data_IF_496515932228
#
_entry.id   IF_496515932228
#
_cell.length_a   1.000
_cell.length_b   1.000
_cell.length_c   1.000
_cell.angle_alpha   90.00
_cell.angle_beta   90.00
_cell.angle_gamma   90.00
#
_symmetry.space_group_name_H-M   'P 1'
#
loop_
_entity.id
_entity.type
_entity.pdbx_description
1 polymer ?
#
# COMPACT_ATOMS: atom_id res chain seq x y z
N UNK A 1 -21.39 31.53 -33.80
CA UNK A 1 -20.88 30.42 -32.30
C UNK A 1 -20.62 29.09 -33.13
N UNK A 2 -19.44 28.12 -32.89
CA UNK A 2 -19.48 27.19 -33.37
C UNK A 2 -20.23 26.20 -32.64
N UNK A 3 -20.98 25.10 -32.53
CA UNK A 3 -21.28 24.15 -32.01
C UNK A 3 -19.70 23.17 -31.62
N UNK A 4 -19.71 22.77 -30.75
CA UNK A 4 -18.48 21.81 -30.81
C UNK A 4 -19.59 20.82 -30.34
N UNK A 5 -19.41 19.58 -31.07
CA UNK A 5 -19.86 18.05 -30.96
C UNK A 5 -18.93 17.33 -30.03
N UNK A 6 -19.10 16.99 -29.39
CA UNK A 6 -18.26 16.11 -28.21
C UNK A 6 -18.48 14.52 -28.75
N UNK A 7 -17.94 13.73 -29.05
CA UNK A 7 -18.02 12.35 -29.45
C UNK A 7 -18.10 11.64 -27.96
N UNK A 8 -19.25 11.38 -27.62
CA UNK A 8 -19.00 10.30 -26.32
C UNK A 8 -18.73 8.46 -26.62
N UNK A 9 -18.07 7.99 -26.20
CA UNK A 9 -17.59 6.54 -26.30
C UNK A 9 -17.88 5.92 -24.93
N UNK A 10 -18.79 4.44 -25.66
CA UNK A 10 -19.61 4.09 -24.14
C UNK A 10 -18.82 2.44 -24.64
N UNK A 11 -18.72 1.91 -23.18
CA UNK A 11 -18.07 0.85 -23.15
C UNK A 11 -18.55 0.27 -21.27
N UNK A 12 -19.54 -1.00 -21.23
CA UNK A 12 -20.53 -1.00 -20.56
C UNK A 12 -21.03 0.22 -20.23
N UNK A 13 -21.25 0.34 -18.49
CA UNK A 13 -21.63 1.11 -17.84
C UNK A 13 -20.53 2.73 -17.87
N UNK A 14 -19.30 2.73 -18.80
CA UNK A 14 -18.00 3.85 -18.53
C UNK A 14 -18.29 4.18 -19.95
N UNK A 15 -18.28 5.80 -20.03
CA UNK A 15 -17.87 6.49 -20.73
C UNK A 15 -16.65 7.51 -21.11
N UNK A 16 -15.99 7.41 -22.56
CA UNK A 16 -15.01 7.84 -22.58
C UNK A 16 -14.54 9.25 -23.68
N UNK A 17 -13.90 9.87 -23.99
CA UNK A 17 -13.68 11.12 -24.89
C UNK A 17 -12.88 10.87 -26.17
N UNK A 18 -12.82 9.66 -25.96
CA UNK A 18 -11.98 8.96 -27.64
C UNK A 18 -12.35 7.37 -27.82
N UNK A 19 -12.05 6.86 -29.39
CA UNK A 19 -12.52 5.50 -29.24
C UNK A 19 -11.12 4.57 -28.92
N UNK A 20 -10.23 4.86 -28.83
CA UNK A 20 -8.63 4.69 -28.57
C UNK A 20 -8.58 4.44 -26.99
N UNK A 21 -9.07 4.84 -26.55
CA UNK A 21 -9.35 4.73 -24.69
C UNK A 21 -11.00 4.09 -24.74
N UNK A 22 -11.62 3.77 -25.05
CA UNK A 22 -12.80 3.02 -25.73
C UNK A 22 -12.72 2.01 -25.77
N UNK A 23 -11.32 1.03 -26.49
CA UNK A 23 -11.61 -0.19 -27.20
C UNK A 23 -10.11 -0.52 -26.39
N UNK A 24 -9.17 0.19 -25.95
CA UNK A 24 -8.56 -0.27 -24.79
C UNK A 24 -8.92 -0.73 -23.47
N UNK A 25 -10.15 0.11 -23.19
CA UNK A 25 -10.61 -0.63 -21.86
C UNK A 25 -11.88 -1.47 -22.28
N UNK A 26 -12.67 -1.82 -23.33
CA UNK A 26 -13.73 -3.25 -23.88
C UNK A 26 -12.53 -4.19 -23.32
N UNK A 27 -11.29 -4.64 -23.71
CA UNK A 27 -10.67 -5.44 -23.48
C UNK A 27 -10.33 -6.00 -21.78
N UNK A 28 -10.75 -5.11 -20.73
CA UNK A 28 -10.86 -5.93 -19.87
C UNK A 28 -12.01 -5.85 -19.35
N UNK A 29 -13.11 -5.92 -20.19
CA UNK A 29 -14.51 -6.12 -19.59
C UNK A 29 -14.78 -8.11 -19.46
N UNK A 30 -14.18 -8.87 -19.95
CA UNK A 30 -14.37 -10.09 -19.52
C UNK A 30 -12.95 -10.31 -18.65
N UNK A 31 -12.08 -9.45 -18.27
CA UNK A 31 -11.11 -10.36 -17.70
C UNK A 31 -11.21 -10.14 -15.91
N UNK A 32 -12.00 -8.86 -16.10
CA UNK A 32 -12.06 -7.78 -14.51
C UNK A 32 -13.67 -8.10 -14.10
N UNK A 33 -13.90 -7.95 -12.60
CA UNK A 33 -15.09 -7.95 -11.85
C UNK A 33 -15.48 -6.34 -12.00
N UNK A 34 -17.00 -5.94 -11.70
CA UNK A 34 -16.86 -4.98 -11.99
C UNK A 34 -16.14 -3.46 -10.70
N UNK A 35 -15.72 -4.05 -9.71
CA UNK A 35 -15.20 -3.19 -8.58
C UNK A 35 -13.76 -2.90 -8.97
N UNK A 36 -13.02 -3.79 -9.79
CA UNK A 36 -11.54 -3.53 -10.24
C UNK A 36 -12.30 -2.57 -11.97
N UNK A 37 -13.08 -2.85 -12.34
CA UNK A 37 -13.22 -2.46 -13.54
C UNK A 37 -13.62 -0.54 -13.44
N UNK A 38 -13.81 -0.47 -12.26
CA UNK A 38 -14.58 0.72 -11.53
C UNK A 38 -13.21 1.32 -11.38
N UNK A 39 -12.26 0.64 -10.56
CA UNK A 39 -11.10 0.90 -10.33
C UNK A 39 -9.98 1.73 -11.13
N UNK A 40 -9.85 0.78 -12.35
CA UNK A 40 -9.20 1.17 -13.79
C UNK A 40 -9.85 2.85 -14.35
N UNK A 41 -11.22 2.61 -14.53
CA UNK A 41 -12.04 3.76 -15.08
C UNK A 41 -11.50 4.65 -13.92
N UNK A 42 -11.68 5.05 -12.51
CA UNK A 42 -11.08 5.94 -11.88
C UNK A 42 -9.51 6.74 -11.90
N UNK A 43 -8.98 5.79 -12.82
CA UNK A 43 -7.13 6.00 -13.18
C UNK A 43 -7.39 6.69 -14.67
N UNK A 44 -8.00 5.86 -15.06
CA UNK A 44 -8.82 7.00 -16.87
C UNK A 44 -9.08 8.34 -16.55
N UNK A 45 -9.88 8.66 -15.18
CA UNK A 45 -10.38 9.98 -15.36
C UNK A 45 -9.46 10.97 -14.53
N UNK A 46 -8.64 10.24 -13.77
CA UNK A 46 -7.60 11.20 -13.34
C UNK A 46 -6.11 10.91 -14.20
N UNK A 47 -6.47 10.22 -15.23
CA UNK A 47 -5.23 10.70 -16.12
C UNK A 47 -3.61 9.62 -15.69
N UNK A 48 -3.86 8.93 -15.47
CA UNK A 48 -3.08 8.06 -14.87
C UNK A 48 -2.88 6.91 -15.68
N UNK A 49 -1.82 6.40 -15.36
CA UNK A 49 -1.45 4.71 -16.12
C UNK A 49 -1.84 3.79 -15.47
N UNK A 50 -3.18 3.57 -15.43
CA UNK A 50 -4.14 2.29 -14.91
C UNK A 50 -3.45 1.25 -15.83
N UNK A 51 -2.63 1.06 -16.36
CA UNK A 51 -1.96 -0.31 -17.07
C UNK A 51 -1.18 -1.31 -16.23
N UNK A 52 -0.88 -0.03 -15.18
CA UNK A 52 0.34 -0.72 -14.12
C UNK A 52 -0.14 -1.66 -13.09
N UNK A 53 -1.91 -1.83 -13.27
CA UNK A 53 -2.25 -2.23 -12.14
C UNK A 53 -4.01 -3.17 -12.43
N UNK A 54 -3.92 -3.22 -13.81
CA UNK A 54 -5.05 -3.91 -14.92
C UNK A 54 -4.78 -5.05 -14.92
N UNK A 55 -4.41 -5.83 -13.80
CA UNK A 55 -4.29 -7.36 -13.80
C UNK A 55 -4.77 -7.72 -13.25
N UNK A 56 -5.72 -8.95 -13.40
CA UNK A 56 -6.89 -9.83 -12.53
C UNK A 56 -6.42 -10.42 -11.13
N UNK A 57 -4.94 -10.25 -11.03
CA UNK A 57 -4.49 -10.87 -9.51
C UNK A 57 -4.55 -9.46 -8.81
N UNK A 58 -4.84 -8.52 -9.27
CA UNK A 58 -5.02 -7.77 -8.09
C UNK A 58 -6.44 -8.24 -7.51
N UNK A 59 -6.55 -7.61 -6.38
CA UNK A 59 -8.03 -7.49 -5.90
C UNK A 59 -8.38 -5.67 -6.11
N UNK A 60 -9.57 -5.42 -6.11
CA UNK A 60 -9.88 -4.47 -6.38
C UNK A 60 -9.42 -3.24 -5.03
N UNK A 61 -9.23 -3.30 -3.89
CA UNK A 61 -8.76 -3.01 -2.95
C UNK A 61 -7.14 -2.58 -3.01
N UNK A 62 -6.24 -3.38 -3.76
CA UNK A 62 -4.63 -3.66 -4.14
C UNK A 62 -4.52 -2.36 -5.21
N UNK A 63 -5.66 -2.79 -6.53
CA UNK A 63 -5.84 -1.54 -7.44
C UNK A 63 -5.80 -0.64 -6.76
N UNK A 64 -6.79 0.00 -5.95
CA UNK A 64 -7.06 0.96 -4.90
C UNK A 64 -5.81 1.50 -4.66
N UNK A 65 -5.26 0.53 -4.09
CA UNK A 65 -3.92 1.27 -2.82
C UNK A 65 -3.07 1.99 -4.53
N UNK A 66 -2.44 1.06 -5.42
CA UNK A 66 -2.07 1.47 -6.18
C UNK A 66 -2.21 2.71 -7.04
N UNK A 67 -3.37 2.86 -7.72
CA UNK A 67 -3.86 4.04 -7.88
C UNK A 67 -3.89 5.31 -6.70
N UNK A 68 -3.98 5.11 -5.61
CA UNK A 68 -4.27 6.32 -4.89
C UNK A 68 -2.40 6.86 -4.81
N UNK A 69 -1.15 5.78 -4.93
CA UNK A 69 -0.22 6.06 -5.13
C UNK A 69 0.73 6.61 -6.11
N UNK A 70 -0.41 5.69 -7.40
CA UNK A 70 -0.04 7.19 -8.88
C UNK A 70 0.00 8.39 -8.81
N UNK A 71 -1.40 8.82 -8.57
CA UNK A 71 -1.99 9.66 -8.15
C UNK A 71 -1.29 11.03 -7.12
N UNK A 72 -0.52 9.81 -6.08
CA UNK A 72 0.31 10.98 -5.07
C UNK A 72 1.94 11.10 -6.03
N UNK A 73 1.97 10.66 -7.05
CA UNK A 73 3.52 10.60 -7.70
C UNK A 73 4.24 9.68 -7.31
N UNK A 74 3.86 8.72 -6.20
CA UNK A 74 5.25 7.56 -5.54
C UNK A 74 5.24 6.69 -6.29
N UNK A 75 6.74 5.98 -6.20
CA UNK A 75 7.42 4.90 -6.61
C UNK A 75 6.16 3.69 -6.25
N UNK A 76 5.06 3.18 -7.14
CA UNK A 76 4.33 1.92 -6.83
C UNK A 76 4.98 0.63 -7.01
N UNK A 77 5.72 0.54 -7.94
CA UNK A 77 6.84 -0.87 -8.19
C UNK A 77 7.08 -1.30 -6.90
N UNK A 78 7.22 -0.64 -5.99
CA UNK A 78 7.99 -1.24 -4.38
C UNK A 78 6.84 -2.00 -3.84
N UNK A 79 5.09 -1.77 -4.55
CA UNK A 79 4.28 -2.80 -3.53
C UNK A 79 3.21 -3.16 -4.48
N UNK A 80 3.41 -2.99 -6.07
CA UNK A 80 2.19 -2.87 -7.19
C UNK A 80 2.53 -4.92 -7.30
N UNK A 81 2.51 -5.90 -6.75
CA UNK A 81 2.77 -7.10 -6.25
C UNK A 81 1.71 -7.50 -5.87
N UNK A 82 0.82 -8.49 -6.26
CA UNK A 82 -0.18 -9.09 -6.02
C UNK A 82 0.02 -9.92 -4.26
N UNK A 83 1.16 -10.40 -4.42
CA UNK A 83 1.62 -10.94 -3.08
C UNK A 83 1.54 -9.86 -1.91
N UNK A 84 1.36 -8.83 -1.69
CA UNK A 84 0.63 -7.90 -0.85
C UNK A 84 -0.50 -7.66 -1.19
N UNK A 85 -1.15 -7.82 0.81
CA UNK A 85 -2.51 -8.01 0.31
C UNK A 85 -2.90 -6.14 0.54
N UNK A 86 -4.14 -5.73 0.50
CA UNK A 86 -4.36 -4.40 0.53
C UNK A 86 -3.56 -3.47 1.92
N UNK A 87 -3.83 -3.80 2.65
CA UNK A 87 -3.67 -3.17 4.22
C UNK A 87 -1.87 -3.33 4.07
N UNK A 88 -1.55 -4.18 3.64
CA UNK A 88 0.34 -3.93 3.65
C UNK A 88 0.81 -2.57 2.55
N UNK A 89 -0.36 -2.90 1.08
CA UNK A 89 0.16 -1.90 0.25
C UNK A 89 -0.03 -0.71 0.84
N UNK A 90 -1.41 -0.26 1.64
CA UNK A 90 -1.62 0.75 2.07
C UNK A 90 -0.14 1.27 3.33
N UNK A 91 0.63 0.45 4.47
CA UNK A 91 1.20 0.84 4.85
C UNK A 91 2.75 1.38 4.37
N UNK A 92 2.54 0.92 3.33
CA UNK A 92 3.74 0.95 2.09
C UNK A 92 3.73 2.58 1.39
N UNK A 93 2.56 2.44 1.10
CA UNK A 93 1.86 3.77 0.49
C UNK A 93 2.43 5.14 1.74
N UNK A 94 1.66 4.83 2.37
CA UNK A 94 1.69 5.83 3.85
C UNK A 94 3.21 6.24 4.04
N UNK A 95 3.94 5.17 4.44
CA UNK A 95 5.44 5.22 4.36
C UNK A 95 6.40 6.12 3.26
N UNK A 96 5.84 5.93 1.91
CA UNK A 96 6.19 6.83 1.04
C UNK A 96 5.86 8.10 1.02
N UNK A 97 4.60 8.45 1.19
CA UNK A 97 4.21 9.56 1.30
C UNK A 97 5.01 10.45 2.21
N UNK A 98 5.37 9.76 3.66
CA UNK A 98 6.05 10.67 4.41
C UNK A 98 7.62 10.41 4.01
N UNK A 99 7.73 10.23 3.11
CA UNK A 99 9.89 10.15 2.63
C UNK A 99 10.33 9.48 3.48
N UNK A 100 9.84 7.68 4.20
CA UNK A 100 10.42 7.20 5.03
C UNK A 100 11.15 5.87 4.24
N UNK A 101 12.23 5.51 4.72
CA UNK A 101 12.53 4.71 4.31
C UNK A 101 11.57 3.33 4.72
N UNK A 102 10.77 2.71 3.38
CA UNK A 102 10.10 1.69 3.59
C UNK A 102 10.78 0.21 3.62
N UNK A 103 12.07 0.36 3.21
CA UNK A 103 12.91 -0.66 3.08
C UNK A 103 13.30 -1.60 4.05
N UNK A 104 12.68 -1.22 5.20
CA UNK A 104 12.99 -1.71 6.28
C UNK A 104 11.09 -2.63 6.45
N UNK A 105 10.43 -2.49 5.62
CA UNK A 105 9.06 -3.03 6.12
C UNK A 105 8.31 -3.56 4.71
N UNK A 106 8.90 -3.12 3.74
CA UNK A 106 8.13 -3.47 2.45
C UNK A 106 8.51 -4.95 1.64
N UNK A 107 7.98 -5.83 2.94
CA UNK A 107 8.17 -7.54 3.07
C UNK A 107 7.15 -8.02 2.97
N UNK A 108 6.61 -9.01 2.25
CA UNK A 108 5.33 -9.79 2.17
C UNK A 108 5.15 -10.41 3.43
N UNK A 109 6.42 -11.14 4.17
CA UNK A 109 6.89 -11.59 5.29
C UNK A 109 5.85 -10.73 6.74
N UNK A 110 5.89 -9.57 6.57
CA UNK A 110 5.11 -8.90 7.69
C UNK A 110 3.95 -8.72 7.28
N UNK A 111 2.87 -8.92 8.71
CA UNK A 111 1.56 -8.48 8.66
C UNK A 111 1.59 -6.66 8.65
N UNK A 112 0.28 -6.77 8.29
CA UNK A 112 0.29 -4.81 8.11
C UNK A 112 0.18 -4.59 9.38
N UNK A 113 -0.18 -4.72 10.58
CA UNK A 113 0.00 -4.65 11.70
C UNK A 113 1.80 -4.36 12.25
N UNK A 114 2.47 -5.25 12.08
CA UNK A 114 3.95 -5.26 12.07
C UNK A 114 4.67 -3.89 11.33
N UNK A 115 3.86 -3.98 10.22
CA UNK A 115 4.51 -2.36 8.80
C UNK A 115 4.24 -1.04 9.68
N UNK A 116 2.41 -0.87 10.00
CA UNK A 116 2.26 -0.17 11.03
C UNK A 116 3.09 0.66 12.07
N UNK A 117 3.67 -0.80 12.71
CA UNK A 117 4.47 -0.06 14.12
C UNK A 117 5.95 0.22 13.63
N UNK A 118 6.43 -0.30 12.55
CA UNK A 118 7.61 -0.52 12.31
C UNK A 118 7.78 1.30 11.33
N UNK A 119 6.30 1.51 10.41
CA UNK A 119 6.18 3.20 10.07
C UNK A 119 6.36 4.34 11.17
N UNK A 120 5.66 3.39 12.16
CA UNK A 120 5.34 4.72 12.99
C UNK A 120 6.51 4.98 13.85
N UNK A 121 7.63 3.72 13.86
CA UNK A 121 8.41 4.21 14.48
C UNK A 121 9.39 5.10 13.61
N UNK A 122 9.91 4.77 12.46
CA UNK A 122 10.54 5.62 11.45
C UNK A 122 9.86 7.14 11.13
N UNK A 123 8.96 7.52 11.82
CA UNK A 123 8.30 8.59 11.89
C UNK A 123 8.81 9.62 13.21
N UNK A 124 8.94 8.90 13.67
CA UNK A 124 9.59 8.98 15.48
C UNK A 124 11.24 9.01 15.23
N UNK A 125 11.75 8.89 14.37
CA UNK A 125 13.37 8.68 14.06
C UNK A 125 14.26 7.80 15.26
N UNK A 126 12.92 6.37 15.38
CA UNK A 126 13.58 5.51 16.23
C UNK A 126 14.93 4.49 15.81
N UNK A 127 15.32 3.97 16.33
CA UNK A 127 15.94 3.16 15.51
C UNK A 127 15.30 1.37 15.65
N UNK A 128 14.36 1.24 14.09
CA UNK A 128 13.64 0.35 14.23
C UNK A 128 14.24 -1.05 13.77
N UNK A 129 15.40 -1.18 13.59
CA UNK A 129 16.34 -2.58 13.60
C UNK A 129 16.31 -3.29 14.85
N UNK A 130 16.15 -2.40 15.70
CA UNK A 130 15.70 -3.54 16.93
C UNK A 130 15.00 -4.55 16.81
N UNK A 131 13.24 -4.32 16.40
CA UNK A 131 11.95 -4.77 15.90
C UNK A 131 11.19 -5.39 14.76
N UNK A 132 12.20 -4.69 13.68
CA UNK A 132 11.72 -4.66 12.21
C UNK A 132 12.21 -6.11 11.58
N UNK A 133 11.91 -7.09 12.49
CA UNK A 133 12.09 -8.79 12.29
C UNK A 133 10.78 -9.08 12.38
N UNK A 134 10.51 -9.60 10.85
CA UNK A 134 8.90 -10.61 11.37
C UNK A 134 8.95 -12.03 12.56
N UNK A 135 9.92 -12.27 13.34
CA UNK A 135 9.63 -13.04 14.05
C UNK A 135 9.00 -12.24 15.04
N UNK A 136 9.20 -11.30 15.59
CA UNK A 136 8.33 -10.05 16.73
C UNK A 136 6.67 -9.99 16.04
N UNK A 137 5.81 -10.40 17.41
CA UNK A 137 4.81 -9.99 16.96
C UNK A 137 4.34 -8.95 17.40
N UNK A 138 2.90 -8.50 16.83
CA UNK A 138 2.85 -6.95 16.89
C UNK A 138 2.78 -6.27 18.28
N UNK A 139 2.74 -7.06 19.33
CA UNK A 139 2.76 -6.78 20.37
C UNK A 139 4.20 -6.61 21.20
N UNK A 140 4.95 -7.41 20.67
CA UNK A 140 6.49 -7.24 21.18
C UNK A 140 6.89 -6.00 20.27
N UNK A 141 6.84 -5.69 19.26
CA UNK A 141 6.97 -4.46 18.13
C UNK A 141 6.78 -3.77 18.90
N UNK A 142 5.20 -3.39 19.16
CA UNK A 142 5.25 -2.39 20.04
C UNK A 142 5.87 -2.04 21.64
N UNK A 143 5.88 -3.03 22.41
CA UNK A 143 6.46 -2.76 23.50
C UNK A 143 8.16 -2.19 23.29
N UNK A 144 8.94 -2.94 22.00
CA UNK A 144 9.79 -2.57 21.85
C UNK A 144 9.96 -1.33 21.71
N UNK A 145 9.23 -1.09 20.75
CA UNK A 145 9.35 0.48 19.90
C UNK A 145 8.93 1.91 21.27
N UNK A 146 7.75 1.51 22.53
CA UNK A 146 7.70 1.78 23.27
C UNK A 146 8.84 2.38 24.29
N UNK A 147 9.58 1.48 24.57
CA UNK A 147 10.87 1.57 25.37
C UNK A 147 12.12 2.14 24.66
N UNK A 148 12.16 2.16 22.77
CA UNK A 148 12.70 3.29 22.39
C UNK A 148 12.38 4.98 22.40
N UNK A 149 11.14 4.83 22.86
CA UNK A 149 10.09 5.96 22.72
C UNK A 149 11.23 6.61 24.09
N UNK A 150 10.68 5.78 25.34
CA UNK A 150 11.62 6.73 26.81
C UNK A 150 12.75 6.09 26.38
N UNK A 151 13.82 5.97 25.67
CA UNK A 151 14.83 5.75 25.83
C UNK A 151 15.43 4.92 26.97
N UNK A 152 14.82 3.67 26.71
CA UNK A 152 15.02 2.57 27.96
C UNK A 152 15.94 1.78 27.02
N UNK A 153 16.69 0.93 27.53
CA UNK A 153 17.49 0.05 27.09
C UNK A 153 17.44 -1.33 26.80
N UNK A 154 16.63 -1.31 25.40
CA UNK A 154 16.04 -2.49 24.60
C UNK A 154 16.55 -3.93 24.57
N UNK A 155 17.74 -3.50 24.55
CA UNK A 155 18.76 -5.02 24.20
C UNK A 155 18.91 -5.76 25.49
N UNK A 156 18.30 -5.42 26.19
CA UNK A 156 17.91 -6.48 27.41
C UNK A 156 16.89 -7.22 27.57
N UNK A 157 15.90 -6.66 26.69
CA UNK A 157 14.40 -7.46 26.50
C UNK A 157 13.51 -7.69 24.88
N UNK A 158 14.52 -7.12 24.28
CA UNK A 158 14.38 -7.59 22.53
C UNK A 158 14.81 -8.77 21.94
N UNK A 159 13.76 -9.81 22.70
CA UNK A 159 13.80 -11.40 22.58
C UNK A 159 12.61 -11.56 21.79
N UNK A 160 12.52 -12.23 20.62
CA UNK A 160 11.01 -12.64 19.89
C UNK A 160 10.92 -14.29 21.20
N UNK A 161 11.38 -14.47 21.82
CA UNK A 161 11.17 -15.84 22.89
C UNK A 161 10.73 -15.42 24.02
N UNK A 162 10.52 -14.38 24.05
CA UNK A 162 9.82 -13.60 25.22
C UNK A 162 8.44 -12.92 24.92
N UNK A 163 7.47 -13.28 25.54
CA UNK A 163 6.09 -12.99 25.10
C UNK A 163 6.29 -10.97 25.52
N UNK A 164 5.13 -10.23 25.13
CA UNK A 164 4.92 -8.84 25.29
C UNK A 164 5.06 -8.65 27.02
N UNK A 165 4.33 -9.56 27.48
CA UNK A 165 4.15 -9.10 29.20
C UNK A 165 5.86 -9.08 29.79
N UNK A 166 6.42 -9.85 29.44
CA UNK A 166 7.48 -10.33 30.08
C UNK A 166 8.42 -9.44 30.03
N UNK A 167 8.72 -8.70 28.50
CA UNK A 167 9.03 -7.85 27.83
C UNK A 167 8.81 -6.44 28.63
N UNK A 168 7.80 -6.11 28.85
CA UNK A 168 7.33 -5.19 30.00
C UNK A 168 7.86 -5.21 31.53
N UNK A 169 7.66 -6.33 31.88
CA UNK A 169 8.12 -6.66 33.34
C UNK A 169 9.84 -6.17 33.45
N UNK A 170 10.42 -6.17 32.09
CA UNK A 170 12.06 -5.78 32.19
C UNK A 170 12.11 -4.68 31.83
N UNK A 171 11.22 -4.07 30.94
CA UNK A 171 11.02 -2.58 30.75
C UNK A 171 11.29 -1.44 31.44
#
# INVERSE_FOLDING_TARGET
MAVVVETIYKVGNFTFNNQKDADKFDNYLNVLDDKQLKELYYGYESKIDYTIYAEPEFSWKQMREIRMGLQQKLDVSIYANPEFNDGQMCEIRLGLMDDLDVSWYAKTKFTWQQMSIIRAGLEQGLDVSWYSKPEFDYFQMSEIRSGLEYRLDVSTYADPNLNWKEMKEKS
#
